data_IF_485483251476
#
_entry.id   IF_485483251476
#
_cell.length_a   1.000
_cell.length_b   1.000
_cell.length_c   1.000
_cell.angle_alpha   90.00
_cell.angle_beta   90.00
_cell.angle_gamma   90.00
#
_symmetry.space_group_name_H-M   'P 1'
#
loop_
_entity.id
_entity.type
_entity.pdbx_description
1 polymer ?
#
# COMPACT_ATOMS: atom_id res chain seq x y z
N UNK A 1 -14.15 -7.18 15.52
CA UNK A 1 -13.92 -7.35 14.18
C UNK A 1 -14.18 -5.73 13.48
N UNK A 2 -15.08 -5.31 13.95
CA UNK A 2 -16.21 -4.02 13.16
C UNK A 2 -15.21 -3.00 13.75
N UNK A 3 -14.39 -3.04 15.07
CA UNK A 3 -13.66 -1.85 15.77
C UNK A 3 -11.94 -1.71 14.39
N UNK A 4 -11.26 -3.25 13.98
CA UNK A 4 -10.38 -3.25 12.99
C UNK A 4 -10.61 -2.74 11.97
N UNK A 5 -12.02 -3.17 11.09
CA UNK A 5 -12.03 -3.02 10.16
C UNK A 5 -12.79 -1.17 9.66
N UNK A 6 -13.10 -0.78 10.70
CA UNK A 6 -13.24 0.58 10.83
C UNK A 6 -12.13 1.74 11.05
N UNK A 7 -10.77 1.05 11.85
CA UNK A 7 -9.65 1.64 12.05
C UNK A 7 -9.14 1.40 10.52
N UNK A 8 -8.99 0.39 10.06
CA UNK A 8 -8.31 0.37 8.69
C UNK A 8 -8.66 1.63 7.81
N UNK A 9 -10.00 1.38 7.19
CA UNK A 9 -10.91 2.51 6.77
C UNK A 9 -10.55 4.02 6.95
N UNK A 10 -10.30 4.21 8.44
CA UNK A 10 -10.19 5.93 8.84
C UNK A 10 -8.48 5.62 8.37
N UNK A 11 -7.66 5.06 8.96
CA UNK A 11 -6.31 5.04 8.25
C UNK A 11 -6.29 5.23 6.47
N UNK A 12 -7.02 4.39 5.70
CA UNK A 12 -6.56 4.16 3.94
C UNK A 12 -7.78 5.72 3.95
N UNK A 13 -8.51 6.00 4.29
CA UNK A 13 -8.96 7.27 4.51
C UNK A 13 -8.62 8.56 4.48
N UNK A 14 -7.82 8.39 5.64
CA UNK A 14 -6.61 9.73 5.88
C UNK A 14 -5.48 9.67 5.14
N UNK A 15 -5.01 8.24 4.42
CA UNK A 15 -3.56 8.41 4.15
C UNK A 15 -4.12 9.31 2.39
N UNK A 16 -5.19 8.70 2.03
CA UNK A 16 -5.83 9.15 0.75
C UNK A 16 -6.01 10.95 0.61
N UNK A 17 -6.85 11.26 2.42
CA UNK A 17 -6.87 12.59 2.43
C UNK A 17 -5.38 13.16 2.09
N UNK A 18 -4.78 13.14 3.33
CA UNK A 18 -3.20 13.06 3.16
C UNK A 18 -2.34 13.16 1.75
N UNK A 19 -2.79 12.28 0.98
CA UNK A 19 -1.81 11.96 -0.48
C UNK A 19 -2.54 13.24 -1.52
N UNK A 20 -3.81 13.77 -1.21
CA UNK A 20 -4.88 14.62 -2.04
C UNK A 20 -4.19 16.00 -1.55
N UNK A 21 -3.87 16.41 -0.56
CA UNK A 21 -3.38 17.55 0.24
C UNK A 21 -1.87 18.02 -0.26
N UNK A 22 -0.75 16.71 -0.12
CA UNK A 22 0.16 17.01 -0.43
C UNK A 22 0.61 16.58 -1.95
N UNK A 23 -0.14 16.63 -2.77
CA UNK A 23 -0.47 16.53 -4.32
C UNK A 23 -0.58 17.90 -4.76
N UNK A 24 -1.59 18.60 -3.89
CA UNK A 24 -2.53 19.87 -3.99
C UNK A 24 -1.05 20.94 -3.33
N UNK A 25 -0.37 20.89 -2.76
CA UNK A 25 0.57 21.58 -1.58
C UNK A 25 1.74 21.65 -2.67
N UNK A 26 2.12 20.49 -3.24
CA UNK A 26 3.72 20.36 -4.03
C UNK A 26 3.50 20.78 -5.24
N UNK A 27 2.65 20.85 -5.94
CA UNK A 27 2.00 20.82 -7.17
C UNK A 27 2.86 22.10 -7.48
N UNK A 28 2.58 23.19 -7.30
CA UNK A 28 3.28 24.59 -7.76
C UNK A 28 4.48 24.66 -7.95
N UNK A 29 5.46 24.44 -6.58
CA UNK A 29 7.29 24.37 -6.69
C UNK A 29 7.03 23.07 -7.64
N UNK A 30 6.59 21.89 -7.90
CA UNK A 30 6.87 20.83 -8.05
C UNK A 30 7.32 20.98 -9.68
N UNK A 31 5.74 21.67 -10.07
CA UNK A 31 5.42 22.05 -11.99
C UNK A 31 6.26 23.41 -12.40
N UNK A 32 6.59 24.20 -11.04
CA UNK A 32 7.42 25.55 -11.41
C UNK A 32 8.95 24.95 -11.98
N UNK A 33 9.12 24.14 -11.07
CA UNK A 33 10.75 23.87 -11.24
C UNK A 33 11.35 22.43 -12.24
N UNK A 34 10.29 21.56 -12.65
CA UNK A 34 10.37 20.58 -13.56
C UNK A 34 9.87 21.04 -14.63
N UNK A 35 10.18 19.90 -15.87
CA UNK A 35 9.43 19.44 -17.15
C UNK A 35 7.81 18.90 -16.38
N UNK A 36 6.42 18.59 -17.01
CA UNK A 36 5.27 18.46 -16.62
C UNK A 36 5.54 16.85 -16.01
N UNK A 37 5.91 16.12 -17.33
CA UNK A 37 6.60 14.54 -17.44
C UNK A 37 6.98 14.40 -16.10
N UNK A 38 7.98 14.99 -15.82
CA UNK A 38 9.16 15.02 -14.19
C UNK A 38 8.26 15.00 -13.17
N UNK A 39 7.23 16.26 -13.75
CA UNK A 39 6.67 16.49 -12.39
C UNK A 39 5.61 15.63 -11.49
N UNK A 40 4.78 14.83 -12.82
CA UNK A 40 3.72 14.33 -12.74
C UNK A 40 4.42 12.72 -12.15
N UNK A 41 5.30 12.57 -12.51
CA UNK A 41 6.37 11.19 -12.00
C UNK A 41 6.56 11.28 -10.34
N UNK A 42 7.00 12.60 -10.10
CA UNK A 42 7.16 12.91 -8.45
C UNK A 42 6.24 12.94 -8.02
N UNK A 43 4.97 13.76 -8.28
CA UNK A 43 3.97 13.65 -7.91
C UNK A 43 3.25 12.69 -7.43
N UNK A 44 3.20 11.62 -8.83
CA UNK A 44 2.26 10.25 -8.31
C UNK A 44 3.50 9.47 -7.57
N UNK A 45 4.66 9.55 -7.43
CA UNK A 45 5.47 8.58 -7.07
C UNK A 45 5.45 9.10 -5.55
N UNK A 46 5.14 9.81 -5.05
CA UNK A 46 4.78 10.24 -3.80
C UNK A 46 3.90 10.25 -2.95
N UNK A 47 2.69 10.09 -3.96
CA UNK A 47 1.39 9.93 -3.71
C UNK A 47 1.01 8.45 -3.83
N UNK A 48 1.87 7.83 -4.49
CA UNK A 48 1.77 6.44 -4.34
C UNK A 48 2.37 5.50 -2.93
N UNK A 49 3.69 6.28 -2.32
CA UNK A 49 4.04 5.93 -1.32
C UNK A 49 3.33 6.59 0.10
N UNK A 50 2.23 7.54 -0.05
CA UNK A 50 1.18 7.63 1.07
C UNK A 50 0.88 6.92 1.10
N UNK A 51 -0.07 5.90 0.35
CA UNK A 51 -1.00 5.46 0.16
C UNK A 51 -1.28 4.39 0.06
N UNK A 52 0.49 3.41 -0.22
CA UNK A 52 0.86 2.03 0.18
C UNK A 52 1.24 2.02 1.62
N UNK A 53 1.34 3.18 1.91
CA UNK A 53 1.82 3.06 3.68
C UNK A 53 0.33 2.22 4.78
N UNK A 54 -0.58 2.47 4.49
CA UNK A 54 -1.60 1.21 5.15
C UNK A 54 -1.25 0.17 4.94
N UNK A 55 -0.66 -0.65 3.78
CA UNK A 55 -0.34 -2.00 3.47
C UNK A 55 0.44 -2.31 3.79
N UNK A 56 1.52 -1.42 4.07
CA UNK A 56 2.75 -1.56 4.62
C UNK A 56 2.50 -2.00 6.27
N UNK A 57 1.52 -1.40 6.81
CA UNK A 57 1.49 -1.02 8.25
C UNK A 57 0.51 -2.61 8.56
N UNK A 58 -0.41 -2.90 8.03
CA UNK A 58 -0.69 -4.26 7.68
C UNK A 58 0.40 -5.34 7.41
N UNK A 59 0.53 -5.40 6.84
CA UNK A 59 2.10 -6.85 6.32
C UNK A 59 2.61 -6.84 8.11
N UNK A 60 2.93 -5.83 8.78
CA UNK A 60 4.16 -5.15 9.76
C UNK A 60 3.05 -6.43 10.74
N UNK A 61 1.75 -5.69 10.99
CA UNK A 61 1.30 -6.27 11.99
C UNK A 61 0.89 -7.62 11.79
N UNK A 62 0.21 -8.04 10.38
CA UNK A 62 0.29 -9.69 10.46
C UNK A 62 1.80 -10.60 10.64
N UNK A 63 3.11 -10.06 10.56
CA UNK A 63 4.34 -10.35 10.71
C UNK A 63 4.01 -10.72 12.59
N UNK A 64 4.03 -9.30 13.59
CA UNK A 64 3.87 -9.59 14.56
C UNK A 64 3.01 -10.10 15.53
N UNK A 65 1.69 -10.13 14.68
CA UNK A 65 0.85 -10.74 15.63
C UNK A 65 0.76 -12.87 15.44
N UNK A 66 1.00 -12.68 13.97
CA UNK A 66 0.61 -14.37 13.40
C UNK A 66 1.94 -15.12 13.06
N UNK A 67 2.83 -14.08 13.38
CA UNK A 67 4.21 -14.60 12.53
C UNK A 67 4.18 -14.70 11.07
N UNK A 68 3.16 -14.09 10.19
CA UNK A 68 2.74 -14.72 9.47
C UNK A 68 3.40 -13.43 7.80
N UNK A 69 3.91 -13.98 6.94
CA UNK A 69 4.24 -12.73 5.62
C UNK A 69 3.26 -12.74 4.67
N UNK A 70 2.21 -12.37 4.94
CA UNK A 70 0.55 -12.41 4.07
C UNK A 70 1.33 -12.08 2.25
N UNK A 71 2.16 -11.78 2.27
CA UNK A 71 2.57 -11.43 1.04
C UNK A 71 3.36 -12.68 0.15
N UNK A 72 3.90 -13.86 1.26
CA UNK A 72 4.46 -15.20 0.49
C UNK A 72 3.60 -16.13 1.14
N UNK A 73 2.77 -16.40 -0.03
CA UNK A 73 1.63 -17.70 -0.29
C UNK A 73 2.17 -18.76 0.34
N UNK A 74 1.50 -19.89 0.75
CA UNK A 74 2.07 -20.91 1.52
C UNK A 74 2.71 -21.13 2.63
N UNK A 75 2.80 -19.71 3.72
CA UNK A 75 3.54 -19.75 5.01
C UNK A 75 2.17 -20.45 5.99
N UNK A 76 3.10 -21.26 6.45
CA UNK A 76 2.13 -22.44 7.68
C UNK A 76 1.17 -21.82 8.64
N UNK A 77 0.42 -22.52 9.17
CA UNK A 77 -0.22 -21.62 10.13
C UNK A 77 0.61 -21.97 11.38
N UNK A 78 0.22 -20.90 12.69
CA UNK A 78 0.99 -20.63 13.45
C UNK A 78 0.61 -22.09 14.54
N UNK A 79 2.00 -22.54 14.74
CA UNK A 79 1.96 -23.84 15.43
C UNK A 79 2.51 -25.26 14.57
N UNK A 80 2.84 -24.99 13.36
CA UNK A 80 3.14 -25.95 12.62
C UNK A 80 4.61 -25.78 12.65
N UNK A 81 5.54 -25.39 12.72
CA UNK A 81 7.45 -24.97 12.74
C UNK A 81 7.75 -24.70 13.87
N UNK A 82 8.71 -25.18 14.15
CA UNK A 82 9.99 -24.36 15.39
C UNK A 82 9.87 -22.62 14.93
N UNK A 83 9.81 -22.17 15.90
CA UNK A 83 9.46 -20.42 15.72
C UNK A 83 11.38 -20.10 15.15
N UNK A 84 11.00 -20.19 14.28
CA UNK A 84 12.21 -19.21 13.35
C UNK A 84 12.51 -18.05 13.79
N UNK A 85 13.85 -17.73 14.06
CA UNK A 85 13.80 -16.26 15.01
C UNK A 85 13.41 -15.36 14.17
N UNK A 86 12.41 -13.68 14.60
CA UNK A 86 11.63 -12.97 13.93
C UNK A 86 12.58 -12.36 12.86
N UNK A 87 13.05 -12.63 11.61
CA UNK A 87 13.98 -11.42 10.58
C UNK A 87 13.38 -10.43 10.67
N UNK A 88 12.74 -9.58 11.50
CA UNK A 88 12.15 -8.07 11.30
C UNK A 88 13.29 -7.49 10.21
N UNK A 89 14.40 -7.46 10.28
CA UNK A 89 14.86 -6.90 9.81
C UNK A 89 14.97 -6.96 7.90
N UNK A 90 14.86 -8.13 7.81
CA UNK A 90 15.05 -8.50 6.46
C UNK A 90 13.35 -8.15 5.86
N UNK A 91 12.32 -8.76 6.85
CA UNK A 91 10.85 -7.93 6.58
C UNK A 91 10.92 -6.60 6.16
N UNK A 92 11.55 -5.46 7.24
CA UNK A 92 11.33 -4.13 6.83
C UNK A 92 12.07 -4.15 5.23
N UNK A 93 13.35 -4.71 5.05
CA UNK A 93 13.99 -4.36 3.69
C UNK A 93 13.24 -4.80 2.90
N UNK A 94 12.55 -6.04 2.77
CA UNK A 94 11.43 -6.53 2.13
C UNK A 94 10.26 -5.60 1.14
N UNK A 95 9.64 -4.79 2.66
CA UNK A 95 8.53 -3.77 2.67
C UNK A 95 9.22 -2.44 1.91
N UNK A 96 10.10 -2.26 2.19
CA UNK A 96 11.26 -1.09 1.59
C UNK A 96 11.40 -1.51 -0.36
N UNK A 97 11.52 -2.60 -0.33
CA UNK A 97 12.26 -3.06 -1.81
C UNK A 97 10.49 -3.21 -2.66
N UNK A 98 9.15 -3.64 -1.93
CA UNK A 98 7.75 -3.81 -2.72
C UNK A 98 7.58 -2.35 -2.37
N UNK A 99 7.72 -1.20 -1.45
CA UNK A 99 7.65 0.21 -1.72
C UNK A 99 8.01 0.94 -3.25
N UNK A 100 9.41 -0.08 -3.04
CA UNK A 100 10.09 0.20 -4.43
C UNK A 100 9.43 0.38 -5.66
N UNK A 101 8.92 -1.06 -5.80
CA UNK A 101 8.41 -2.04 -6.88
C UNK A 101 6.95 -0.86 -7.10
N UNK A 102 6.48 0.16 -6.20
CA UNK A 102 5.41 0.18 -6.09
C UNK A 102 5.62 1.89 -6.82
N UNK A 103 6.52 2.33 -6.13
CA UNK A 103 7.42 3.72 -6.70
C UNK A 103 7.46 3.39 -8.22
N UNK A 104 8.20 1.99 -8.68
CA UNK A 104 8.36 2.18 -9.92
C UNK A 104 7.18 2.12 -10.97
N UNK A 105 6.52 1.09 -10.90
CA UNK A 105 5.19 1.56 -10.79
C UNK A 105 4.55 2.88 -10.91
N UNK A 106 4.04 3.66 -10.00
CA UNK A 106 3.57 4.74 -9.82
C UNK A 106 4.69 5.72 -10.92
N UNK A 107 5.61 5.70 -10.70
CA UNK A 107 6.51 6.27 -11.84
C UNK A 107 6.17 6.44 -13.53
N UNK A 108 5.54 5.01 -13.91
CA UNK A 108 4.89 4.85 -15.12
C UNK A 108 3.46 5.10 -15.48
N UNK A 109 3.05 5.02 -14.42
CA UNK A 109 1.51 5.08 -14.41
C UNK A 109 0.54 6.10 -14.36
N UNK A 110 1.62 7.44 -13.56
CA UNK A 110 1.52 8.91 -13.65
C UNK A 110 1.29 9.62 -14.49
N UNK A 111 2.27 9.36 -15.12
CA UNK A 111 2.31 10.09 -16.64
C UNK A 111 1.49 10.09 -17.46
N UNK A 112 1.28 8.43 -17.29
CA UNK A 112 0.43 8.04 -18.72
C UNK A 112 -1.23 8.36 -18.61
N UNK A 113 -1.66 8.26 -17.33
CA UNK A 113 -2.72 8.94 -16.78
C UNK A 113 -3.23 10.57 -16.66
N UNK A 114 -2.08 11.41 -16.60
CA UNK A 114 -2.52 12.87 -16.89
C UNK A 114 -2.04 12.96 -18.39
N UNK A 115 -1.41 12.07 -19.19
CA UNK A 115 -1.38 12.73 -20.79
C UNK A 115 -3.01 11.76 -21.48
N UNK A 116 -3.39 10.66 -20.69
CA UNK A 116 -4.82 10.00 -21.52
C UNK A 116 -5.59 10.73 -20.43
N UNK A 117 -5.95 10.99 -19.16
CA UNK A 117 -6.80 12.01 -18.89
C UNK A 117 -6.69 13.84 -18.96
N UNK A 118 -5.31 13.91 -19.30
CA UNK A 118 -5.61 15.44 -19.50
C UNK A 118 -5.88 15.93 -20.66
N UNK A 119 -7.32 16.66 -20.57
CA UNK A 119 -8.15 17.55 -21.72
C UNK A 119 -6.88 18.78 -22.25
N UNK A 120 -7.00 19.02 -23.01
CA UNK A 120 -6.10 20.51 -23.77
C UNK A 120 -6.36 21.02 -23.65
N UNK A 121 -6.49 21.79 -22.15
CA UNK A 121 -6.51 22.94 -21.23
C UNK A 121 -5.16 23.25 -20.52
N UNK A 122 -4.47 23.75 -20.98
CA UNK A 122 -2.94 23.79 -19.84
C UNK A 122 -3.00 24.60 -19.05
N UNK A 123 -4.54 25.05 -18.62
CA UNK A 123 -4.48 26.18 -17.53
C UNK A 123 -4.50 26.29 -16.24
N UNK A 124 -4.38 24.54 -15.43
CA UNK A 124 -4.18 24.42 -14.42
C UNK A 124 -3.35 23.36 -13.55
N UNK A 125 -2.08 23.47 -13.15
CA UNK A 125 -1.23 23.01 -12.24
C UNK A 125 -1.92 21.89 -11.36
N UNK A 126 -2.45 22.63 -10.46
CA UNK A 126 -3.52 21.92 -9.66
C UNK A 126 -4.28 20.72 -10.05
N UNK A 127 -4.55 20.63 -11.33
CA UNK A 127 -5.79 19.46 -12.09
C UNK A 127 -4.54 18.58 -12.68
N UNK A 128 -3.38 18.88 -13.19
CA UNK A 128 -2.72 18.37 -13.48
C UNK A 128 -1.84 17.29 -12.31
N UNK A 129 -1.53 17.59 -11.50
CA UNK A 129 -1.45 17.45 -9.87
C UNK A 129 -1.65 16.05 -9.39
N UNK A 130 -3.82 16.61 -9.73
CA UNK A 130 -4.41 15.94 -8.92
C UNK A 130 -4.64 13.95 -9.98
N UNK A 131 -4.40 14.52 -11.46
CA UNK A 131 -4.53 13.37 -12.15
C UNK A 131 -2.91 12.51 -11.81
N UNK A 132 -1.83 13.07 -11.86
CA UNK A 132 -0.90 12.64 -11.14
C UNK A 132 -0.97 11.62 -10.36
N UNK A 133 -1.56 12.18 -8.93
CA UNK A 133 -1.68 11.93 -7.87
C UNK A 133 -3.40 10.92 -8.31
N UNK A 134 -3.70 10.91 -8.30
CA UNK A 134 -4.94 9.48 -9.26
C UNK A 134 -4.02 8.54 -9.52
N UNK A 135 -2.85 8.43 -10.20
CA UNK A 135 -2.11 8.05 -10.96
C UNK A 135 -1.28 6.88 -10.11
N UNK A 136 -0.73 7.51 -8.90
CA UNK A 136 0.11 7.23 -8.07
C UNK A 136 -0.61 6.24 -6.69
N UNK A 137 -2.09 6.51 -6.41
CA UNK A 137 -3.65 5.70 -6.15
C UNK A 137 -3.51 4.68 -6.43
N UNK A 138 -3.70 4.72 -8.08
CA UNK A 138 -4.16 3.01 -8.91
C UNK A 138 -2.46 2.57 -8.58
N UNK A 139 -1.86 3.08 -8.78
CA UNK A 139 -0.42 2.29 -8.43
C UNK A 139 -0.48 1.44 -7.22
N UNK A 140 -0.85 1.96 -6.29
CA UNK A 140 -0.29 1.42 -4.76
C UNK A 140 -1.81 0.56 -4.65
N UNK A 141 -3.28 1.14 -5.21
CA UNK A 141 -4.39 0.36 -5.40
C UNK A 141 -3.83 -1.44 -6.14
N UNK A 142 -3.32 -1.17 -6.95
CA UNK A 142 -2.85 -2.41 -8.15
C UNK A 142 -1.83 -3.34 -7.11
N UNK A 143 -0.97 -3.13 -6.06
CA UNK A 143 -0.16 -3.45 -5.07
C UNK A 143 -0.57 -4.26 -4.44
N UNK A 144 -1.87 -3.56 -3.69
CA UNK A 144 -2.44 -3.96 -2.45
C UNK A 144 -3.38 -4.80 -2.80
N UNK A 145 -3.95 -4.73 -4.02
CA UNK A 145 -5.42 -5.88 -4.60
C UNK A 145 -3.95 -7.29 -4.81
N UNK A 146 -2.97 -7.41 -5.61
CA UNK A 146 -1.55 -8.25 -5.21
C UNK A 146 -1.95 -8.76 -4.23
N UNK A 147 -1.46 -8.16 -2.95
CA UNK A 147 -1.46 -8.41 -1.82
C UNK A 147 -2.62 -9.20 -1.63
N UNK A 148 -3.61 -8.61 -1.27
CA UNK A 148 -4.90 -9.27 -1.20
C UNK A 148 -5.49 -10.26 -1.38
N UNK A 149 -5.29 -10.41 -3.05
CA UNK A 149 -5.37 -11.75 -3.96
C UNK A 149 -4.82 -12.83 -2.99
N UNK A 150 -3.34 -12.94 -3.27
CA UNK A 150 -2.55 -13.74 -2.04
C UNK A 150 -2.53 -13.54 -0.56
N UNK A 151 -3.00 -12.64 0.17
CA UNK A 151 -3.49 -12.61 1.74
C UNK A 151 -4.45 -13.18 1.54
N UNK A 152 -5.60 -13.08 1.35
CA UNK A 152 -6.87 -13.83 1.39
C UNK A 152 -6.82 -15.11 1.47
N UNK A 153 -6.30 -16.23 0.73
CA UNK A 153 -5.85 -17.34 0.86
C UNK A 153 -5.02 -17.62 2.14
N UNK A 154 -4.44 -17.34 2.71
CA UNK A 154 -3.87 -17.25 3.79
C UNK A 154 -4.59 -16.59 5.23
N UNK A 155 -5.27 -15.82 5.37
CA UNK A 155 -6.28 -15.45 6.11
C UNK A 155 -7.54 -16.37 6.39
N UNK A 156 -7.54 -16.92 5.70
CA UNK A 156 -8.77 -17.41 4.75
C UNK A 156 -8.09 -18.95 5.65
N UNK A 157 -7.12 -19.20 6.02
CA UNK A 157 -6.68 -20.45 6.48
C UNK A 157 -6.62 -19.85 8.02
N UNK A 158 -6.27 -18.57 8.29
CA UNK A 158 -6.80 -18.40 9.75
C UNK A 158 -7.72 -17.72 10.41
N UNK A 159 -8.70 -17.92 9.65
CA UNK A 159 -9.62 -17.30 10.05
C UNK A 159 -10.77 -18.69 11.25
N UNK A 160 -10.23 -19.71 10.67
CA UNK A 160 -10.66 -20.98 12.25
C UNK A 160 -9.92 -21.01 13.29
N UNK A 161 -8.72 -20.59 13.10
CA UNK A 161 -7.63 -20.60 14.39
C UNK A 161 -8.31 -19.02 15.32
N UNK A 162 -8.60 -18.30 15.08
CA UNK A 162 -8.46 -16.70 15.28
C UNK A 162 -10.12 -17.11 16.01
N UNK A 163 -11.17 -17.27 14.95
CA UNK A 163 -12.74 -17.40 15.48
C UNK A 163 -13.21 -18.75 16.23
N UNK A 164 -12.42 -19.76 15.91
CA UNK A 164 -12.90 -21.15 16.83
C UNK A 164 -11.83 -21.27 18.23
N UNK A 165 -10.66 -20.32 17.96
CA UNK A 165 -10.15 -20.81 19.51
C UNK A 165 -9.29 -22.03 19.52
N UNK A 166 -8.94 -22.94 17.82
CA UNK A 166 -9.16 -24.54 18.17
C UNK A 166 -7.81 -24.76 18.86
N UNK A 167 -6.95 -23.91 18.68
CA UNK A 167 -5.53 -24.20 19.50
C UNK A 167 -5.15 -23.60 21.23
N UNK A 168 -6.35 -23.09 21.70
CA UNK A 168 -6.23 -22.72 23.11
C UNK A 168 -6.29 -23.62 23.85
N UNK A 169 -7.50 -24.18 23.62
CA UNK A 169 -7.86 -25.67 24.34
C UNK A 169 -7.81 -26.89 24.03
N UNK A 170 -7.20 -27.49 23.22
CA UNK A 170 -6.61 -28.50 22.96
C UNK A 170 -5.21 -28.92 24.10
N UNK A 171 -5.40 -28.26 24.66
CA UNK A 171 -3.94 -28.66 26.25
C UNK A 171 -3.69 -28.20 27.00
N UNK A 172 -5.03 -27.96 27.21
CA UNK A 172 -5.53 -28.68 29.27
C UNK A 172 -6.03 -29.98 29.29
#
# INVERSE_FOLDING_TARGET
MGTLIASFVVLCTFASYASTEFALVSAQPVYALYPSFFAAMVVGGVCACICYSPTMLAVLCFQILFDTDIRKGGTPPPGAQPAQPPHYGELVMSLFHDAASTIKLALVIAPIYTMAVGSSSEAHVASRALEAAAGGQLAAAIMTMKIMVVGMREIWGLVPLVVFRLDRDAGT
#
